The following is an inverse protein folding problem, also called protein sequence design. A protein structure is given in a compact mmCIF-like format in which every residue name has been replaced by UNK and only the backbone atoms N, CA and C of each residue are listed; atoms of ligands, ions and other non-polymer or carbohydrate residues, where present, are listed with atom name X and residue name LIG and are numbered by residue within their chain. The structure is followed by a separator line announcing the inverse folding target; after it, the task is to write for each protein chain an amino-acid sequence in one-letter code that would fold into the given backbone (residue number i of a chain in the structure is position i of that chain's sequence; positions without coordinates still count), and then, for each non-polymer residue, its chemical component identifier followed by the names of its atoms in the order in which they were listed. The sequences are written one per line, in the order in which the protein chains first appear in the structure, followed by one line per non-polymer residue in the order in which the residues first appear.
data_IF_870959426554
#
_entry.id   IF_870959426554
#
_cell.length_a   1.000
_cell.length_b   1.000
_cell.length_c   1.000
_cell.angle_alpha   90.00
_cell.angle_beta   90.00
_cell.angle_gamma   90.00
#
_symmetry.space_group_name_H-M   'P 1'
#
loop_
_entity.id
_entity.type
_entity.pdbx_description
1 polymer ?
#
# COMPACT_ATOMS: atom_id res chain seq x y z
N UNK A 1 24.15 0.48 -50.82
CA UNK A 1 23.66 -0.21 -50.28
C UNK A 1 24.66 -1.63 -49.67
N UNK A 2 25.54 -0.97 -48.84
CA UNK A 2 26.28 -2.23 -48.15
C UNK A 2 26.46 -2.42 -46.70
N UNK A 3 25.86 -1.68 -45.91
CA UNK A 3 25.87 -1.14 -44.40
C UNK A 3 24.88 -2.06 -43.67
N UNK A 4 23.92 -2.95 -44.10
CA UNK A 4 23.09 -3.37 -43.25
C UNK A 4 23.56 -4.89 -43.07
N UNK A 5 24.35 -5.79 -43.20
CA UNK A 5 24.82 -6.80 -42.93
C UNK A 5 25.87 -6.88 -41.49
N UNK A 6 26.47 -6.16 -41.26
CA UNK A 6 27.19 -6.25 -40.17
C UNK A 6 26.83 -6.31 -38.38
N UNK A 7 25.17 -5.53 -38.79
CA UNK A 7 24.54 -5.91 -37.20
C UNK A 7 24.31 -7.34 -37.18
N UNK A 8 23.88 -8.20 -37.75
CA UNK A 8 23.00 -9.42 -37.70
C UNK A 8 24.00 -10.62 -36.76
N UNK A 9 25.41 -10.46 -36.53
CA UNK A 9 25.93 -11.65 -36.45
C UNK A 9 26.27 -11.38 -34.84
N UNK A 10 26.17 -10.33 -34.26
CA UNK A 10 26.66 -9.84 -32.68
C UNK A 10 25.14 -10.59 -31.65
N UNK A 11 24.39 -10.90 -32.55
CA UNK A 11 23.33 -11.64 -31.31
C UNK A 11 22.59 -12.83 -31.24
N UNK A 12 23.65 -13.62 -31.12
CA UNK A 12 23.53 -15.35 -31.03
C UNK A 12 25.17 -15.63 -30.31
N UNK A 13 24.94 -14.82 -28.92
CA UNK A 13 25.46 -15.45 -27.90
C UNK A 13 24.56 -16.57 -27.31
N UNK A 14 24.49 -17.69 -27.48
CA UNK A 14 23.35 -18.53 -26.51
C UNK A 14 24.33 -18.03 -24.80
N UNK A 15 23.37 -17.82 -23.80
CA UNK A 15 23.21 -17.49 -22.60
C UNK A 15 23.22 -19.16 -22.31
N UNK A 16 24.31 -19.90 -22.44
CA UNK A 16 24.33 -21.36 -21.66
C UNK A 16 24.32 -20.69 -19.96
N UNK A 17 23.15 -20.85 -19.47
CA UNK A 17 22.88 -20.67 -18.28
C UNK A 17 22.22 -22.43 -17.89
N UNK A 18 23.63 -22.51 -17.34
CA UNK A 18 23.95 -23.35 -16.13
C UNK A 18 22.54 -23.62 -15.47
N UNK A 19 21.97 -24.13 -15.85
CA UNK A 19 20.47 -24.63 -14.79
C UNK A 19 20.96 -25.73 -13.90
N UNK A 20 20.72 -25.60 -12.78
CA UNK A 20 21.37 -26.21 -11.60
C UNK A 20 20.05 -27.16 -11.86
N UNK A 21 20.18 -28.85 -11.60
CA UNK A 21 19.66 -29.19 -11.89
C UNK A 21 19.18 -30.29 -10.14
N UNK A 22 17.36 -29.93 -9.89
CA UNK A 22 16.71 -30.61 -8.66
C UNK A 22 17.80 -30.94 -7.37
N UNK A 23 18.99 -32.28 -8.06
CA UNK A 23 19.17 -33.16 -7.28
C UNK A 23 20.86 -32.37 -6.72
N UNK A 24 20.81 -31.24 -7.41
CA UNK A 24 22.61 -30.33 -6.60
C UNK A 24 21.83 -29.70 -5.75
N UNK A 25 20.85 -29.27 -5.53
CA UNK A 25 20.34 -27.95 -4.75
C UNK A 25 20.38 -27.85 -3.56
N UNK A 26 21.45 -27.28 -2.84
CA UNK A 26 21.19 -27.15 -1.41
C UNK A 26 19.92 -26.16 -0.87
N UNK A 27 19.71 -26.44 0.06
CA UNK A 27 18.42 -25.83 0.50
C UNK A 27 18.53 -25.48 2.33
N UNK A 28 17.94 -24.47 2.93
CA UNK A 28 18.13 -24.66 4.54
C UNK A 28 17.43 -25.63 5.05
N UNK A 29 17.41 -25.61 6.28
CA UNK A 29 16.63 -26.92 6.92
C UNK A 29 15.00 -26.79 6.84
N UNK A 30 14.61 -25.30 6.42
CA UNK A 30 13.05 -25.52 6.29
C UNK A 30 12.71 -25.51 5.17
N UNK A 31 13.20 -25.59 4.27
CA UNK A 31 13.18 -25.61 2.77
C UNK A 31 13.25 -26.64 1.92
N UNK A 32 12.42 -27.12 1.09
CA UNK A 32 13.02 -28.22 0.04
C UNK A 32 13.28 -28.13 -1.10
N UNK A 33 14.06 -28.68 -1.97
CA UNK A 33 14.78 -28.58 -3.56
C UNK A 33 13.19 -28.84 -4.06
N UNK A 34 12.53 -28.02 -5.01
CA UNK A 34 11.71 -27.77 -6.21
C UNK A 34 12.35 -27.32 -7.37
N UNK A 35 11.58 -27.90 -8.61
CA UNK A 35 11.98 -27.49 -9.59
C UNK A 35 10.77 -26.56 -10.49
N UNK A 36 10.52 -25.85 -10.80
CA UNK A 36 9.76 -24.61 -11.69
C UNK A 36 9.94 -24.48 -12.79
N UNK A 37 9.50 -24.52 -13.75
CA UNK A 37 10.04 -23.79 -15.33
C UNK A 37 11.36 -24.52 -15.69
N UNK A 38 12.11 -25.56 -14.98
CA UNK A 38 13.30 -25.87 -15.33
C UNK A 38 14.54 -25.37 -14.50
N UNK A 39 13.82 -24.45 -13.66
CA UNK A 39 14.74 -23.76 -12.42
C UNK A 39 14.56 -24.33 -10.82
N UNK A 40 16.04 -24.75 -10.62
CA UNK A 40 15.94 -25.29 -8.83
C UNK A 40 15.82 -24.08 -8.10
N UNK A 41 14.55 -24.28 -7.33
CA UNK A 41 14.13 -23.28 -6.32
C UNK A 41 13.86 -24.02 -4.86
N UNK A 42 14.09 -23.41 -4.11
CA UNK A 42 13.89 -23.76 -2.62
C UNK A 42 12.64 -23.36 -1.91
N UNK A 43 11.73 -24.05 -1.71
CA UNK A 43 10.52 -23.49 -1.11
C UNK A 43 10.20 -24.36 0.42
N UNK A 44 9.90 -23.04 0.93
CA UNK A 44 9.16 -23.33 2.50
C UNK A 44 8.31 -24.39 2.55
N UNK A 45 8.42 -25.04 3.28
CA UNK A 45 7.14 -26.03 4.19
C UNK A 45 6.75 -25.20 4.43
N UNK A 46 6.69 -24.40 5.53
CA UNK A 46 5.86 -22.89 5.97
C UNK A 46 6.20 -21.94 5.21
N UNK A 47 4.21 -21.69 4.66
CA UNK A 47 4.19 -20.41 3.92
C UNK A 47 4.49 -20.03 2.78
N UNK A 48 4.53 -21.31 1.81
CA UNK A 48 5.51 -21.99 0.39
C UNK A 48 6.40 -20.55 0.20
N UNK A 49 6.93 -20.08 0.81
CA UNK A 49 8.05 -19.23 0.54
C UNK A 49 9.23 -19.44 -0.50
N UNK A 50 9.39 -18.98 -2.00
CA UNK A 50 10.48 -19.36 -2.80
C UNK A 50 12.02 -18.69 -2.71
N UNK A 51 12.99 -19.25 -2.10
CA UNK A 51 14.47 -18.87 -2.73
C UNK A 51 14.86 -19.85 -3.69
N UNK A 52 16.37 -18.98 -4.33
CA UNK A 52 16.92 -19.39 -5.79
C UNK A 52 17.68 -20.55 -4.97
N UNK A 53 18.41 -21.42 -5.43
CA UNK A 53 18.95 -22.53 -5.21
C UNK A 53 20.20 -22.20 -4.96
N UNK A 54 20.24 -22.59 -3.48
CA UNK A 54 21.90 -22.21 -2.83
C UNK A 54 21.94 -20.57 -2.90
N UNK A 55 21.16 -20.11 -2.55
CA UNK A 55 20.78 -18.79 -1.91
C UNK A 55 21.44 -18.90 -0.72
N UNK A 56 21.88 -17.61 -0.17
CA UNK A 56 22.65 -18.11 1.50
C UNK A 56 21.03 -17.60 2.24
N UNK A 57 21.32 -18.34 3.21
CA UNK A 57 20.19 -18.06 3.92
C UNK A 57 19.65 -16.36 4.70
N UNK A 58 18.67 -16.37 4.50
CA UNK A 58 18.35 -14.61 5.12
C UNK A 58 18.29 -14.76 6.36
N UNK A 59 18.60 -13.68 7.15
CA UNK A 59 18.61 -13.30 8.45
C UNK A 59 17.65 -13.41 9.03
N UNK A 60 16.37 -13.49 10.00
CA UNK A 60 15.41 -13.57 10.66
C UNK A 60 15.06 -11.75 11.29
N UNK A 61 13.55 -11.65 10.96
CA UNK A 61 13.50 -10.32 11.51
C UNK A 61 12.97 -10.34 13.07
N UNK A 62 13.49 -9.30 13.73
CA UNK A 62 13.24 -9.34 15.00
C UNK A 62 12.51 -8.17 15.20
N UNK A 63 11.33 -7.88 16.12
CA UNK A 63 9.99 -7.45 16.10
C UNK A 63 9.87 -7.01 17.53
N UNK A 64 9.37 -5.64 17.96
CA UNK A 64 9.44 -5.14 18.92
C UNK A 64 7.81 -4.76 19.51
N UNK A 65 7.47 -5.40 20.10
CA UNK A 65 5.89 -4.61 20.85
C UNK A 65 5.29 -4.87 21.98
N UNK A 66 4.63 -3.68 22.42
CA UNK A 66 4.70 -3.71 23.74
C UNK A 66 5.60 -3.95 25.03
N UNK A 67 7.24 -3.94 24.14
CA UNK A 67 8.23 -4.41 25.30
C UNK A 67 8.68 -5.76 25.12
N UNK A 68 7.89 -6.67 24.56
CA UNK A 68 8.21 -7.97 24.08
C UNK A 68 8.94 -8.02 22.68
N UNK A 69 9.78 -8.69 22.57
CA UNK A 69 10.67 -9.16 20.91
C UNK A 69 10.02 -10.43 20.65
N UNK A 70 10.02 -10.58 19.37
CA UNK A 70 9.44 -11.79 18.51
C UNK A 70 10.20 -12.02 17.68
N UNK A 71 10.75 -12.66 17.36
CA UNK A 71 11.48 -13.49 15.97
C UNK A 71 11.11 -13.69 14.59
N UNK A 72 10.52 -12.96 13.94
CA UNK A 72 9.86 -13.78 12.58
C UNK A 72 10.44 -15.15 11.63
N UNK A 73 9.72 -15.44 11.36
CA UNK A 73 10.21 -16.88 10.27
C UNK A 73 10.87 -16.04 9.21
N UNK A 74 11.73 -17.07 8.59
CA UNK A 74 12.56 -16.91 7.54
C UNK A 74 11.89 -16.82 5.87
N UNK A 75 11.82 -15.39 5.55
CA UNK A 75 11.19 -14.64 4.63
C UNK A 75 10.39 -14.02 4.68
N UNK A 76 9.81 -13.64 5.87
CA UNK A 76 8.90 -12.56 6.18
C UNK A 76 9.85 -11.52 5.90
N UNK A 77 9.53 -10.80 4.63
CA UNK A 77 10.63 -10.25 3.60
C UNK A 77 10.65 -8.21 4.15
N UNK A 78 9.71 -8.06 5.17
CA UNK A 78 9.11 -7.18 5.35
C UNK A 78 9.97 -6.55 6.77
N UNK A 79 11.40 -6.90 6.71
CA UNK A 79 12.06 -6.36 8.05
C UNK A 79 11.69 -4.54 7.94
N UNK A 80 11.79 -3.69 6.96
CA UNK A 80 11.40 -2.69 6.64
C UNK A 80 10.03 -2.29 6.20
N UNK A 81 9.13 -1.99 7.50
CA UNK A 81 8.20 -0.68 7.54
C UNK A 81 7.09 -1.31 6.80
N UNK A 82 5.89 -2.08 7.29
CA UNK A 82 4.53 -1.66 7.39
C UNK A 82 3.83 -2.21 8.24
N UNK A 83 3.08 -1.43 8.63
CA UNK A 83 2.03 -1.91 10.23
C UNK A 83 1.99 -1.48 11.23
N UNK A 84 0.79 -0.59 11.23
CA UNK A 84 1.15 0.87 12.37
C UNK A 84 1.58 -0.02 13.87
N UNK A 85 1.93 -1.10 14.24
CA UNK A 85 2.23 -1.55 15.44
C UNK A 85 3.03 -2.52 15.69
N UNK A 86 4.23 -2.58 14.60
CA UNK A 86 5.23 -3.38 15.02
C UNK A 86 6.52 -2.83 14.82
N UNK A 87 7.81 -2.56 15.88
CA UNK A 87 8.60 -2.02 15.77
C UNK A 87 10.05 -2.88 15.16
N UNK A 88 9.69 -3.22 14.04
CA UNK A 88 10.62 -4.03 13.23
C UNK A 88 11.86 -3.21 12.98
N UNK A 89 13.22 -3.70 13.91
CA UNK A 89 14.45 -2.80 13.03
C UNK A 89 15.15 -3.66 11.87
N UNK A 90 14.98 -3.00 11.04
CA UNK A 90 15.83 -3.77 9.90
C UNK A 90 17.71 -3.77 10.53
N UNK A 91 17.87 -4.79 10.77
CA UNK A 91 19.29 -4.91 11.28
C UNK A 91 20.04 -5.03 10.03
N UNK A 92 21.33 -4.43 10.58
CA UNK A 92 22.03 -3.49 9.67
C UNK A 92 22.59 -5.16 8.49
N UNK A 93 22.65 -6.21 9.70
CA UNK A 93 22.53 -7.85 8.56
C UNK A 93 21.05 -7.94 7.23
N UNK A 94 19.83 -7.23 7.47
CA UNK A 94 19.57 -7.13 6.41
C UNK A 94 20.09 -6.13 5.12
N UNK A 95 20.45 -5.19 5.18
CA UNK A 95 21.07 -4.07 4.78
C UNK A 95 22.11 -5.10 3.76
N UNK A 96 22.83 -5.78 4.26
CA UNK A 96 23.91 -6.00 3.75
C UNK A 96 23.68 -7.71 2.88
N UNK A 97 22.82 -8.33 2.98
CA UNK A 97 21.90 -9.40 2.79
C UNK A 97 21.23 -8.71 1.56
N UNK A 98 20.81 -7.43 1.21
CA UNK A 98 20.52 -7.31 0.08
C UNK A 98 21.38 -5.95 -0.74
N UNK A 99 22.49 -6.41 -0.18
CA UNK A 99 23.82 -5.75 -1.11
C UNK A 99 24.49 -7.06 -2.07
N UNK A 100 24.51 -8.26 -1.33
CA UNK A 100 24.51 -9.60 -1.99
C UNK A 100 23.62 -9.78 -2.35
N UNK A 101 22.51 -10.18 -2.21
CA UNK A 101 21.47 -10.37 -3.28
C UNK A 101 20.40 -9.51 -4.13
N UNK A 102 21.07 -8.70 -5.15
CA UNK A 102 20.94 -7.69 -5.91
C UNK A 102 19.40 -7.81 -6.43
N UNK A 103 19.22 -9.42 -7.21
CA UNK A 103 17.84 -10.37 -7.61
C UNK A 103 16.72 -9.71 -6.53
N UNK A 104 16.78 -9.83 -4.84
CA UNK A 104 15.67 -9.46 -4.10
C UNK A 104 15.34 -7.94 -4.15
N UNK A 105 16.36 -7.09 -4.33
CA UNK A 105 16.07 -5.77 -4.05
C UNK A 105 15.61 -5.55 -5.59
N UNK A 106 15.49 -5.32 -6.58
CA UNK A 106 14.86 -5.58 -7.84
C UNK A 106 13.55 -5.97 -7.91
N UNK A 107 13.04 -7.24 -7.35
CA UNK A 107 11.78 -7.51 -7.29
C UNK A 107 11.05 -6.61 -6.24
N UNK A 108 11.66 -6.14 -5.31
CA UNK A 108 10.95 -4.93 -4.55
C UNK A 108 10.55 -3.51 -5.17
N UNK A 109 11.61 -3.20 -6.06
CA UNK A 109 12.11 -2.36 -6.78
C UNK A 109 11.12 -2.45 -7.99
N UNK A 110 10.95 -3.40 -9.03
CA UNK A 110 10.09 -3.48 -9.92
C UNK A 110 8.84 -3.50 -9.91
N UNK A 111 8.25 -4.03 -8.57
CA UNK A 111 6.61 -4.09 -8.35
C UNK A 111 6.88 -2.86 -7.92
N UNK A 112 7.55 -2.00 -7.23
CA UNK A 112 7.32 -0.24 -7.21
C UNK A 112 7.18 0.29 -8.55
N UNK A 113 8.11 -0.15 -9.66
CA UNK A 113 8.19 0.50 -10.58
C UNK A 113 7.19 0.55 -11.47
N UNK A 114 7.05 -1.40 -11.78
CA UNK A 114 5.52 -1.62 -12.13
C UNK A 114 4.26 -0.77 -11.84
N UNK A 115 4.09 -0.52 -10.68
CA UNK A 115 3.00 0.06 -10.25
C UNK A 115 3.09 1.88 -10.24
N UNK A 116 4.26 2.18 -10.28
CA UNK A 116 4.93 3.89 -10.85
C UNK A 116 4.91 3.95 -12.02
N UNK A 117 4.77 2.93 -13.14
CA UNK A 117 5.73 3.56 -14.60
C UNK A 117 4.00 3.46 -15.48
N UNK A 118 3.44 2.38 -15.07
CA UNK A 118 1.87 1.81 -15.63
C UNK A 118 1.04 3.51 -15.47
N UNK A 119 1.30 3.85 -14.35
CA UNK A 119 0.06 5.26 -14.25
C UNK A 119 0.64 6.38 -15.04
N UNK A 120 1.88 5.98 -15.73
CA UNK A 120 2.12 7.69 -16.92
C UNK A 120 1.83 7.13 -18.32
N UNK A 121 1.99 5.94 -18.59
CA UNK A 121 1.30 5.55 -20.38
C UNK A 121 -0.56 5.65 -20.01
N UNK A 122 -0.99 6.09 -18.96
CA UNK A 122 -2.67 6.12 -18.64
C UNK A 122 -2.91 7.27 -18.31
N UNK A 123 -1.63 8.20 -17.85
CA UNK A 123 -1.91 9.56 -17.78
C UNK A 123 -2.29 10.50 -18.43
N UNK A 124 -2.85 10.25 -19.85
CA UNK A 124 -3.82 10.48 -20.46
C UNK A 124 -5.07 10.69 -20.95
N UNK A 125 -5.79 9.21 -19.75
CA UNK A 125 -6.89 8.79 -19.67
C UNK A 125 -7.72 10.29 -18.59
N UNK A 126 -8.36 11.67 -18.97
CA UNK A 126 -9.45 12.28 -18.77
C UNK A 126 -9.38 12.55 -16.96
N UNK A 127 -8.77 13.30 -16.68
CA UNK A 127 -9.00 13.98 -15.28
C UNK A 127 -10.65 13.86 -15.09
N UNK A 128 -11.21 13.01 -14.38
CA UNK A 128 -12.93 13.03 -14.02
C UNK A 128 -13.09 14.56 -13.54
N UNK A 129 -13.84 15.00 -13.80
CA UNK A 129 -14.38 16.32 -13.18
C UNK A 129 -14.41 15.81 -12.06
N UNK A 130 -14.26 15.91 -10.70
CA UNK A 130 -14.59 15.99 -9.70
C UNK A 130 -15.92 16.89 -9.24
N UNK A 131 -17.00 16.22 -8.93
CA UNK A 131 -18.35 16.40 -8.41
C UNK A 131 -18.56 16.58 -7.26
N UNK A 132 -18.36 17.90 -7.34
CA UNK A 132 -18.68 18.30 -5.73
C UNK A 132 -19.97 18.65 -5.53
N UNK A 133 -20.42 18.75 -4.24
CA UNK A 133 -21.76 19.44 -3.47
C UNK A 133 -21.50 20.64 -4.09
N UNK A 134 -22.82 21.33 -4.05
CA UNK A 134 -23.26 22.62 -4.35
C UNK A 134 -22.49 23.69 -3.79
N UNK A 135 -22.30 23.71 -2.63
CA UNK A 135 -21.56 24.38 -1.57
C UNK A 135 -19.85 24.21 -1.37
N UNK A 136 -19.39 23.31 -2.40
CA UNK A 136 -17.85 22.43 -2.51
C UNK A 136 -17.42 23.00 -3.37
N UNK A 137 -16.36 23.11 -3.77
CA UNK A 137 -15.61 23.42 -4.95
C UNK A 137 -14.53 22.37 -4.65
N UNK A 138 -14.14 22.42 -6.41
CA UNK A 138 -13.51 21.23 -6.13
C UNK A 138 -11.65 21.32 -6.45
N UNK A 139 -10.87 21.31 -5.71
CA UNK A 139 -9.61 21.33 -5.11
C UNK A 139 -8.58 19.89 -5.48
N UNK A 140 -7.29 20.32 -5.79
CA UNK A 140 -6.09 19.22 -5.50
C UNK A 140 -4.91 19.67 -4.61
N UNK A 141 -4.93 18.51 -3.62
CA UNK A 141 -3.88 18.19 -2.63
C UNK A 141 -3.31 17.06 -2.68
N UNK A 142 -1.74 17.16 -2.83
CA UNK A 142 -0.86 16.11 -3.24
C UNK A 142 -1.46 15.40 -4.14
N UNK A 143 -1.90 15.59 -4.96
CA UNK A 143 -2.42 15.01 -6.30
C UNK A 143 -3.26 14.41 -6.46
N UNK A 144 -4.34 14.53 -4.99
CA UNK A 144 -5.37 14.01 -4.98
C UNK A 144 -6.19 14.57 -5.19
N UNK A 145 -7.70 14.47 -6.08
CA UNK A 145 -8.96 15.78 -5.90
C UNK A 145 -9.94 15.79 -5.19
N UNK A 146 -9.93 16.45 -4.75
CA UNK A 146 -11.34 16.58 -3.18
C UNK A 146 -12.29 17.91 -3.17
N UNK A 147 -12.66 18.00 -2.35
CA UNK A 147 -13.96 18.56 -2.20
C UNK A 147 -13.62 19.45 -1.21
N UNK A 148 -13.64 21.15 -1.11
CA UNK A 148 -13.15 21.90 -0.79
C UNK A 148 -14.58 22.95 0.00
N UNK A 149 -15.14 22.73 1.44
CA UNK A 149 -16.37 23.81 1.56
C UNK A 149 -16.07 25.32 1.39
N UNK A 150 -16.25 26.43 0.81
CA UNK A 150 -16.08 27.84 0.79
C UNK A 150 -16.58 28.42 1.60
N UNK A 151 -17.42 27.83 2.79
CA UNK A 151 -17.45 29.16 4.21
C UNK A 151 -16.39 28.48 5.46
N UNK A 152 -16.50 26.95 5.19
CA UNK A 152 -15.98 26.31 6.75
C UNK A 152 -14.54 25.60 6.51
N UNK A 153 -14.56 25.38 5.30
CA UNK A 153 -12.67 24.88 4.57
C UNK A 153 -12.78 23.58 4.96
N UNK A 154 -13.56 22.80 5.20
CA UNK A 154 -14.20 21.60 5.46
C UNK A 154 -13.69 20.77 4.13
N UNK A 155 -13.09 19.18 4.04
CA UNK A 155 -12.72 18.89 2.83
C UNK A 155 -13.66 17.78 3.14
N UNK A 156 -14.45 17.17 1.65
CA UNK A 156 -14.61 15.50 1.50
C UNK A 156 -13.98 15.16 0.32
N UNK A 157 -13.83 13.89 0.30
CA UNK A 157 -13.32 12.75 -0.93
C UNK A 157 -14.22 13.36 -2.18
N UNK A 158 -13.24 13.09 -3.41
CA UNK A 158 -13.78 13.59 -4.21
C UNK A 158 -14.90 12.34 -4.64
N UNK A 159 -16.25 12.54 -4.89
CA UNK A 159 -17.13 11.42 -5.35
C UNK A 159 -17.70 11.32 -4.19
N UNK A 160 -17.29 11.63 -2.74
CA UNK A 160 -18.16 11.50 -1.64
C UNK A 160 -19.41 11.20 -1.68
N UNK A 161 -20.25 10.85 -0.50
CA UNK A 161 -21.74 10.98 -0.24
C UNK A 161 -21.96 12.52 -0.32
N UNK A 162 -22.97 13.54 -0.21
CA UNK A 162 -23.15 14.22 0.36
C UNK A 162 -23.86 13.73 1.92
N UNK A 163 -22.79 14.29 3.10
CA UNK A 163 -23.78 13.98 4.48
C UNK A 163 -25.04 15.02 4.61
N UNK A 164 -25.91 13.97 5.77
CA UNK A 164 -27.31 14.78 6.06
C UNK A 164 -26.97 15.70 6.44
N UNK A 165 -27.67 17.05 6.81
CA UNK A 165 -27.78 18.19 7.91
C UNK A 165 -27.60 17.91 9.27
N UNK A 166 -27.14 18.40 10.26
CA UNK A 166 -27.40 18.10 11.48
C UNK A 166 -28.16 19.27 12.22
N UNK A 167 -29.58 19.17 12.44
CA UNK A 167 -30.77 19.38 13.15
C UNK A 167 -29.90 19.70 14.65
N UNK A 168 -29.98 20.61 15.32
CA UNK A 168 -29.77 20.64 16.90
C UNK A 168 -30.84 21.49 17.59
N UNK A 169 -31.01 21.23 18.44
CA UNK A 169 -32.04 21.85 19.53
C UNK A 169 -31.55 22.56 20.50
N UNK A 170 -31.46 24.22 20.67
CA UNK A 170 -30.83 24.82 22.16
C UNK A 170 -32.62 25.47 22.46
N UNK A 171 -32.79 25.33 23.60
CA UNK A 171 -33.77 26.23 24.30
C UNK A 171 -35.23 26.62 23.59
N UNK A 172 -35.82 25.21 23.08
CA UNK A 172 -36.90 25.21 21.86
C UNK A 172 -36.58 25.56 20.64
N UNK A 173 -35.27 26.11 20.20
CA UNK A 173 -35.61 26.54 18.48
C UNK A 173 -34.32 25.61 18.29
N UNK A 174 -34.92 25.10 16.87
CA UNK A 174 -34.33 24.08 16.08
C UNK A 174 -33.18 25.08 15.15
N UNK A 175 -32.13 24.63 15.25
CA UNK A 175 -31.05 25.36 13.97
C UNK A 175 -30.40 24.29 12.94
N UNK A 176 -30.51 24.20 12.09
CA UNK A 176 -29.88 23.74 10.96
C UNK A 176 -28.65 24.11 10.87
N UNK A 177 -27.66 23.42 10.92
CA UNK A 177 -26.34 24.00 10.13
C UNK A 177 -26.12 23.50 9.32
N UNK A 178 -25.29 24.19 8.58
CA UNK A 178 -24.86 23.71 7.23
C UNK A 178 -23.56 22.76 7.17
N UNK A 179 -23.47 22.04 6.16
CA UNK A 179 -22.31 20.84 6.02
C UNK A 179 -21.20 21.18 6.37
N UNK A 180 -20.57 20.43 7.54
CA UNK A 180 -19.06 20.80 7.73
C UNK A 180 -19.02 21.61 9.25
N UNK A 181 -20.44 22.15 9.55
CA UNK A 181 -19.89 23.64 10.67
C UNK A 181 -19.80 22.43 11.89
N UNK A 182 -19.75 21.25 12.01
CA UNK A 182 -19.84 20.50 13.39
C UNK A 182 -19.83 18.90 12.85
N UNK A 183 -19.25 18.17 13.70
CA UNK A 183 -19.89 16.81 13.56
C UNK A 183 -20.78 16.42 14.54
N UNK A 184 -21.87 15.93 13.93
CA UNK A 184 -23.22 15.48 14.52
C UNK A 184 -22.91 14.47 15.82
N UNK A 185 -21.70 14.12 15.65
CA UNK A 185 -21.62 12.95 17.16
C UNK A 185 -20.76 13.73 18.30
N UNK A 186 -20.79 15.40 18.15
CA UNK A 186 -19.15 16.00 18.97
C UNK A 186 -20.53 16.72 20.18
N UNK A 187 -20.59 15.98 21.38
CA UNK A 187 -20.68 16.17 22.73
C UNK A 187 -20.36 17.68 22.89
N UNK A 188 -20.33 19.20 22.79
CA UNK A 188 -19.79 20.20 22.63
C UNK A 188 -21.02 20.81 23.41
N UNK A 189 -20.31 21.80 24.73
CA UNK A 189 -20.91 21.56 26.15
C UNK A 189 -22.44 22.09 26.39
N UNK A 190 -22.84 22.92 24.86
CA UNK A 190 -24.09 23.47 24.56
C UNK A 190 -24.77 24.01 24.28
N UNK A 191 -24.84 22.17 23.32
CA UNK A 191 -25.99 22.16 22.22
C UNK A 191 -26.13 20.76 22.19
N UNK A 192 -27.46 20.51 22.34
CA UNK A 192 -28.12 18.69 21.97
C UNK A 192 -28.10 18.69 20.85
N UNK A 193 -27.15 18.32 19.47
CA UNK A 193 -27.16 17.70 18.47
C UNK A 193 -27.48 16.39 18.51
N UNK A 194 -28.54 15.73 18.17
CA UNK A 194 -29.13 14.36 18.08
C UNK A 194 -28.61 13.73 16.80
N UNK A 195 -28.07 13.10 16.70
CA UNK A 195 -27.52 12.40 15.48
C UNK A 195 -28.57 11.31 15.36
N UNK A 196 -29.40 11.82 14.09
CA UNK A 196 -30.74 11.29 13.42
C UNK A 196 -30.30 9.79 13.04
N UNK A 197 -31.27 9.08 13.12
CA UNK A 197 -31.30 7.68 12.40
C UNK A 197 -30.17 7.66 10.98
N UNK A 198 -30.60 9.04 9.82
CA UNK A 198 -29.81 9.51 8.86
C UNK A 198 -28.17 9.55 9.33
N UNK A 199 -27.93 9.80 10.52
CA UNK A 199 -26.20 10.10 9.96
C UNK A 199 -26.06 9.21 10.95
N UNK A 200 -26.43 8.07 11.50
CA UNK A 200 -26.43 6.47 12.30
C UNK A 200 -25.92 5.46 10.35
N UNK A 201 -26.49 5.68 10.04
CA UNK A 201 -26.63 5.60 8.72
C UNK A 201 -25.12 5.50 7.30
N UNK A 202 -25.04 7.03 7.30
CA UNK A 202 -24.16 7.81 7.09
C UNK A 202 -22.40 7.60 7.58
N UNK A 203 -22.68 7.43 9.01
CA UNK A 203 -21.08 6.84 9.52
C UNK A 203 -21.04 5.54 9.62
N UNK A 204 -22.20 4.81 9.17
CA UNK A 204 -21.81 3.30 8.98
C UNK A 204 -21.05 3.48 7.61
N UNK A 205 -21.24 3.58 6.48
CA UNK A 205 -21.02 3.74 5.26
C UNK A 205 -19.64 4.54 5.19
N UNK A 206 -19.34 5.70 5.89
CA UNK A 206 -18.17 6.30 6.29
C UNK A 206 -17.41 6.50 7.70
N UNK A 207 -17.31 5.47 7.79
CA UNK A 207 -16.44 5.19 9.78
C UNK A 207 -15.36 5.69 10.15
N UNK A 208 -14.97 7.00 9.36
CA UNK A 208 -13.40 7.31 9.55
C UNK A 208 -14.16 8.82 9.89
N UNK A 209 -15.58 9.37 9.64
CA UNK A 209 -15.83 10.54 9.43
C UNK A 209 -16.77 10.88 10.84
N UNK A 210 -16.48 9.73 11.48
CA UNK A 210 -16.71 9.42 13.25
C UNK A 210 -16.07 10.38 14.22
N UNK A 211 -15.03 10.47 13.78
CA UNK A 211 -13.92 10.16 14.91
C UNK A 211 -13.74 12.04 15.00
N UNK A 212 -13.60 13.08 14.34
CA UNK A 212 -13.38 14.16 14.08
C UNK A 212 -14.62 15.33 14.89
#
# INVERSE_FOLDING_TARGET
MKLLVIFSVVFLIPLVFAAKTKRECVCFEEFEPEEEDGEALCRGVKHYRIFECGEEKPPRCECHKNGKSFIMDIGETNCPGTGDHLNCLPTNVWIQYYRRHPSRRRKLLLIFSVVFVIPLVFAAKTRKECVCFEEFEPEEENGQPLCRGVKNFRIFECGEEKPPRCECHKNGRTTIMDIGETTCAGKGDHINCTPTNVWNEYYRKHPFRRRY
#
